data_IF_991491461351
#
_entry.id   IF_991491461351
#
_cell.length_a   1.000
_cell.length_b   1.000
_cell.length_c   1.000
_cell.angle_alpha   90.00
_cell.angle_beta   90.00
_cell.angle_gamma   90.00
#
_symmetry.space_group_name_H-M   'P 1'
#
loop_
_entity.id
_entity.type
_entity.pdbx_description
1 polymer ?
#
# COMPACT_ATOMS: atom_id res chain seq x y z
N UNK A 1 14.72 -3.75 16.92
CA UNK A 1 14.62 -4.95 15.77
C UNK A 1 14.43 -3.61 14.53
N UNK A 2 15.37 -4.44 13.41
CA UNK A 2 15.73 -3.61 12.28
C UNK A 2 14.80 -3.50 11.24
N UNK A 3 13.59 -2.87 11.21
CA UNK A 3 12.27 -2.86 10.19
C UNK A 3 12.83 -2.85 8.89
N UNK A 4 13.50 -2.92 8.45
CA UNK A 4 13.87 -3.01 6.94
C UNK A 4 12.64 -3.05 6.35
N UNK A 5 11.68 -3.40 6.40
CA UNK A 5 10.23 -3.83 5.48
C UNK A 5 9.67 -2.38 5.66
N UNK A 6 9.67 -1.97 6.81
CA UNK A 6 9.09 -0.17 6.53
C UNK A 6 9.59 0.31 6.09
N UNK A 7 11.22 0.47 6.15
CA UNK A 7 11.62 1.26 5.33
C UNK A 7 11.68 1.52 3.86
N UNK A 8 10.95 0.51 3.35
CA UNK A 8 10.58 0.76 1.68
C UNK A 8 8.76 0.49 1.45
N UNK A 9 8.17 0.11 2.74
CA UNK A 9 6.75 0.16 2.82
C UNK A 9 6.36 1.31 2.72
N UNK A 10 6.72 2.43 3.64
CA UNK A 10 6.18 3.81 3.81
C UNK A 10 6.87 4.35 2.94
N UNK A 11 7.75 4.73 2.23
CA UNK A 11 7.53 5.53 1.36
C UNK A 11 7.36 5.55 -0.20
N UNK A 12 6.80 4.04 -0.24
CA UNK A 12 6.12 3.79 -1.33
C UNK A 12 4.69 3.48 -0.83
N UNK A 13 4.36 3.34 -0.16
CA UNK A 13 2.70 3.70 -0.34
C UNK A 13 2.58 4.68 -0.22
N UNK A 14 3.14 5.67 0.48
CA UNK A 14 3.03 7.35 0.74
C UNK A 14 3.39 7.79 -0.37
N UNK A 15 3.99 7.19 -1.31
CA UNK A 15 4.37 7.93 -2.81
C UNK A 15 3.42 7.70 -3.83
N UNK A 16 2.62 6.50 -3.51
CA UNK A 16 1.05 6.38 -4.39
C UNK A 16 0.20 7.02 -3.37
N UNK A 17 -0.21 7.04 -2.60
CA UNK A 17 -1.12 7.94 -2.03
C UNK A 17 -1.15 9.31 -2.20
N UNK A 18 0.33 9.90 -2.26
CA UNK A 18 0.23 11.08 -2.32
C UNK A 18 0.15 11.65 -4.39
N UNK A 19 0.61 11.01 -4.80
CA UNK A 19 0.55 10.79 -6.03
C UNK A 19 -0.70 10.73 -6.89
N UNK A 20 -1.92 10.15 -5.79
CA UNK A 20 -3.19 9.48 -6.52
C UNK A 20 -2.79 8.01 -7.52
N UNK A 21 -1.88 7.64 -7.66
CA UNK A 21 -1.39 6.23 -8.41
C UNK A 21 -2.19 5.64 -8.46
N UNK A 22 -3.18 4.70 -9.72
CA UNK A 22 -3.75 4.03 -9.98
C UNK A 22 -3.37 2.69 -9.54
N UNK A 23 -3.82 2.12 -8.41
CA UNK A 23 -2.79 0.18 -8.36
C UNK A 23 -4.15 -0.70 -8.40
N UNK A 24 -3.71 -1.61 -8.36
CA UNK A 24 -4.33 -3.26 -8.72
C UNK A 24 -3.42 -3.83 -7.13
N UNK A 25 -4.77 -4.08 -6.16
CA UNK A 25 -4.28 -4.97 -5.14
C UNK A 25 -4.79 -6.56 -5.22
N UNK A 26 -3.94 -7.51 -5.18
CA UNK A 26 -4.26 -8.80 -4.89
C UNK A 26 -4.27 -9.31 -3.76
N UNK A 27 -5.58 -10.11 -3.35
CA UNK A 27 -5.76 -10.97 -2.11
C UNK A 27 -5.22 -11.90 -2.47
N UNK A 28 -4.83 -12.42 -1.13
CA UNK A 28 -4.46 -13.83 -0.95
C UNK A 28 -5.40 -15.39 -1.67
N UNK A 29 -6.43 -14.58 -1.88
CA UNK A 29 -7.74 -15.60 -1.96
C UNK A 29 -8.30 -15.81 -3.65
N UNK A 30 -6.97 -14.47 -4.16
CA UNK A 30 -7.39 -14.33 -6.02
C UNK A 30 -8.18 -13.46 -5.90
N UNK A 31 -8.64 -12.24 -4.98
CA UNK A 31 -9.23 -11.43 -5.91
C UNK A 31 -8.47 -9.86 -5.99
N UNK A 32 -8.88 -9.45 -7.36
CA UNK A 32 -8.24 -8.19 -7.53
C UNK A 32 -8.45 -7.20 -7.09
N UNK A 33 -8.89 -6.54 -6.48
CA UNK A 33 -9.07 -4.86 -6.17
C UNK A 33 -8.15 -3.87 -7.17
N UNK A 34 -8.91 -2.35 -7.95
CA UNK A 34 -8.46 -1.83 -8.40
C UNK A 34 -8.84 -0.25 -7.79
N UNK A 35 -8.14 0.59 -7.55
CA UNK A 35 -8.33 2.01 -6.61
C UNK A 35 -6.89 2.55 -6.26
N UNK A 36 -6.91 3.75 -5.67
CA UNK A 36 -6.08 4.57 -5.39
C UNK A 36 -5.96 3.66 -3.46
N UNK A 37 -4.44 4.88 -3.26
CA UNK A 37 -4.82 4.53 -1.45
C UNK A 37 -4.51 5.72 -1.15
N UNK A 38 -5.78 5.54 -0.44
CA UNK A 38 -5.84 7.07 0.71
C UNK A 38 -5.68 7.27 1.85
N UNK A 39 -5.34 6.42 2.46
CA UNK A 39 -4.49 6.39 4.10
C UNK A 39 -4.19 4.33 4.21
N UNK A 40 -2.98 4.76 5.40
CA UNK A 40 -2.69 3.24 5.50
C UNK A 40 -2.00 3.53 7.04
N UNK A 41 -2.21 2.36 7.34
CA UNK A 41 -1.04 2.03 9.22
C UNK A 41 0.11 1.08 8.90
N UNK A 42 0.22 0.29 9.94
CA UNK A 42 1.05 -1.23 9.71
C UNK A 42 0.29 -2.24 9.67
N UNK A 43 -1.02 -2.38 9.24
CA UNK A 43 -1.54 -3.23 8.94
C UNK A 43 -3.03 -3.04 8.39
N UNK A 44 -2.99 -2.37 7.48
CA UNK A 44 -4.34 -1.39 7.03
C UNK A 44 -4.37 -0.72 5.85
N UNK A 45 -4.55 -1.17 4.68
CA UNK A 45 -4.71 0.07 3.70
C UNK A 45 -6.22 0.34 3.62
N UNK A 46 -6.68 1.60 2.88
CA UNK A 46 -8.10 2.37 2.61
C UNK A 46 -7.61 2.43 1.16
#
# INVERSE_FOLDING_TARGET
MNNKGQMLQDPFLNALRKEHVQVSIYLVNGIKLQGQVDSFDQYVIL
#
